data_IF_784392179133
#
_entry.id   IF_784392179133
#
_cell.length_a   1.000
_cell.length_b   1.000
_cell.length_c   1.000
_cell.angle_alpha   90.00
_cell.angle_beta   90.00
_cell.angle_gamma   90.00
#
_symmetry.space_group_name_H-M   'P 1'
#
loop_
_entity.id
_entity.type
_entity.pdbx_description
1 polymer ?
#
# COMPACT_ATOMS: atom_id res chain seq x y z
N UNK A 1 -7.93 28.38 -0.78
CA UNK A 1 -7.36 27.49 0.14
C UNK A 1 -6.51 26.14 -0.14
N UNK A 2 -5.49 26.03 0.06
CA UNK A 2 -4.30 24.77 -0.32
C UNK A 2 -4.80 24.40 0.96
N UNK A 3 -5.25 22.91 0.33
CA UNK A 3 -5.31 21.84 1.16
C UNK A 3 -4.40 21.12 1.51
N UNK A 4 -3.53 21.50 2.41
CA UNK A 4 -2.28 20.32 2.40
C UNK A 4 -2.53 18.86 2.60
N UNK A 5 -2.80 18.50 1.55
CA UNK A 5 -3.12 16.58 1.41
C UNK A 5 -2.02 16.21 2.20
N UNK A 6 -1.73 15.60 3.60
CA UNK A 6 -0.84 14.82 4.21
C UNK A 6 -1.32 13.45 3.23
N UNK A 7 -0.27 13.40 2.42
CA UNK A 7 -0.11 11.59 1.88
C UNK A 7 0.48 10.88 3.17
N UNK A 8 -0.76 10.10 3.52
CA UNK A 8 -0.70 8.87 4.09
C UNK A 8 0.20 7.96 3.63
N UNK A 9 1.48 8.24 3.15
CA UNK A 9 2.89 7.48 2.50
C UNK A 9 2.42 6.18 3.58
N UNK A 10 1.56 4.83 3.43
CA UNK A 10 2.12 3.60 3.80
C UNK A 10 3.11 3.35 2.65
N UNK A 11 4.43 3.99 3.63
CA UNK A 11 5.45 3.89 2.84
C UNK A 11 5.99 2.62 3.37
N UNK A 12 6.16 2.05 1.73
CA UNK A 12 6.96 0.64 1.58
C UNK A 12 8.40 0.98 3.15
N UNK A 13 8.32 0.86 4.07
CA UNK A 13 9.12 0.96 4.83
C UNK A 13 9.58 -0.28 4.83
N UNK A 14 10.68 -0.26 3.97
CA UNK A 14 11.93 -1.18 4.19
C UNK A 14 12.35 -1.80 5.14
N UNK A 15 11.93 -2.13 5.74
CA UNK A 15 12.39 -2.62 6.95
C UNK A 15 13.51 -4.36 6.81
N UNK A 16 14.15 -4.05 6.07
CA UNK A 16 15.51 -4.58 5.88
C UNK A 16 16.21 -3.70 7.41
N UNK A 17 15.84 -5.14 8.35
CA UNK A 17 16.40 -5.42 9.20
C UNK A 17 17.84 -5.83 9.18
N UNK A 18 18.77 -4.93 8.32
CA UNK A 18 20.05 -5.99 8.11
C UNK A 18 20.87 -6.01 9.10
N UNK A 19 20.45 -7.31 9.98
CA UNK A 19 21.47 -7.81 11.18
C UNK A 19 22.58 -7.91 10.22
N UNK A 20 23.57 -6.66 10.06
CA UNK A 20 24.63 -6.88 9.78
C UNK A 20 25.73 -6.37 11.96
N UNK A 21 25.76 -7.68 12.09
CA UNK A 21 26.98 -7.74 12.99
C UNK A 21 28.28 -6.69 12.71
N UNK A 22 28.84 -6.37 13.24
CA UNK A 22 30.17 -5.62 13.25
C UNK A 22 29.99 -4.29 12.72
N UNK A 23 30.66 -3.34 13.68
CA UNK A 23 31.17 -2.46 13.59
C UNK A 23 31.03 -0.61 13.66
N UNK A 24 31.34 -0.15 15.10
CA UNK A 24 31.53 1.17 14.81
C UNK A 24 32.10 2.05 14.15
N UNK A 25 31.31 3.30 13.85
CA UNK A 25 32.00 4.77 13.65
C UNK A 25 30.79 5.59 13.57
N UNK A 26 30.92 5.95 14.51
CA UNK A 26 30.22 7.59 14.53
C UNK A 26 30.47 8.38 13.17
N UNK A 27 29.48 8.93 12.73
CA UNK A 27 29.55 10.38 12.28
C UNK A 27 28.70 10.75 11.90
N UNK A 28 28.84 11.83 12.99
CA UNK A 28 27.87 12.90 12.69
C UNK A 28 28.01 13.81 11.44
N UNK A 29 26.30 14.08 10.97
CA UNK A 29 26.05 14.89 10.10
C UNK A 29 25.07 16.01 10.12
N UNK A 30 26.02 17.03 10.16
CA UNK A 30 25.62 18.53 10.44
C UNK A 30 24.67 18.81 9.10
N UNK A 31 23.85 19.77 9.74
CA UNK A 31 22.64 19.89 8.60
C UNK A 31 22.79 21.78 8.10
N UNK A 32 22.43 21.34 7.16
CA UNK A 32 23.18 22.98 6.08
C UNK A 32 21.73 23.46 5.72
N UNK A 33 20.79 24.38 5.76
CA UNK A 33 19.93 24.95 5.07
C UNK A 33 20.40 26.00 4.18
N UNK A 34 19.89 25.95 3.11
CA UNK A 34 19.66 27.18 2.06
C UNK A 34 18.89 26.86 1.00
N UNK A 35 17.94 27.48 0.38
CA UNK A 35 16.93 28.76 0.12
C UNK A 35 17.69 29.37 -1.34
N UNK A 36 16.08 29.77 -2.14
CA UNK A 36 16.13 30.94 -2.80
C UNK A 36 16.29 30.34 -4.61
N UNK A 37 16.08 30.12 -5.06
CA UNK A 37 15.08 31.50 -5.76
C UNK A 37 13.90 31.18 -7.45
N UNK A 38 13.16 31.95 -7.54
CA UNK A 38 12.18 32.30 -8.58
C UNK A 38 12.73 32.43 -9.61
N UNK A 39 11.92 31.60 -10.83
CA UNK A 39 11.83 32.28 -12.56
C UNK A 39 10.47 32.19 -12.62
N UNK A 40 9.52 33.08 -13.10
CA UNK A 40 8.29 32.61 -13.76
C UNK A 40 8.66 33.01 -15.45
N UNK A 41 7.74 32.00 -16.23
CA UNK A 41 6.97 32.97 -17.44
C UNK A 41 6.84 31.85 -18.38
N UNK A 42 5.56 32.28 -18.67
CA UNK A 42 4.49 32.92 -19.51
C UNK A 42 4.37 31.60 -20.85
N UNK A 43 2.61 31.16 -20.79
CA UNK A 43 1.89 31.66 -22.03
C UNK A 43 2.03 30.72 -23.13
N UNK A 44 1.32 30.14 -24.13
CA UNK A 44 0.80 30.65 -25.13
C UNK A 44 -0.38 29.03 -25.83
N UNK A 45 -1.55 29.07 -25.29
CA UNK A 45 -2.90 28.96 -26.22
C UNK A 45 -2.32 27.98 -27.38
N UNK A 46 -3.21 26.92 -28.05
CA UNK A 46 -4.06 27.12 -29.20
C UNK A 46 -4.47 26.03 -29.05
N UNK A 47 -6.19 25.68 -29.47
CA UNK A 47 -7.25 25.26 -29.41
C UNK A 47 -7.09 23.71 -30.53
N UNK A 48 -7.60 22.93 -30.57
CA UNK A 48 -8.47 22.39 -31.53
C UNK A 48 -9.26 20.87 -31.06
N UNK A 49 -10.32 20.72 -31.14
CA UNK A 49 -11.59 19.90 -30.46
C UNK A 49 -11.51 19.01 -32.00
N UNK A 50 -11.63 17.69 -31.25
CA UNK A 50 -11.98 16.62 -31.62
C UNK A 50 -12.89 15.73 -30.81
N UNK A 51 -14.54 15.92 -30.65
CA UNK A 51 -15.35 14.55 -30.28
C UNK A 51 -14.94 13.50 -31.07
N UNK A 52 -15.56 12.49 -29.71
CA UNK A 52 -15.66 11.10 -30.42
C UNK A 52 -15.33 10.08 -29.45
N UNK A 53 -15.59 9.02 -28.78
CA UNK A 53 -16.36 8.68 -28.62
C UNK A 53 -16.69 7.66 -27.21
N UNK A 54 -18.08 7.86 -26.15
CA UNK A 54 -18.08 7.64 -25.14
C UNK A 54 -18.76 6.36 -25.48
N UNK A 55 -18.09 5.09 -25.18
CA UNK A 55 -18.22 4.14 -24.83
C UNK A 55 -18.53 3.38 -23.48
N UNK A 56 -19.15 3.34 -22.89
CA UNK A 56 -19.55 2.62 -21.50
C UNK A 56 -19.72 1.56 -21.10
N UNK A 57 -18.13 1.57 -20.04
CA UNK A 57 -18.47 0.30 -19.42
C UNK A 57 -19.11 0.97 -18.12
N UNK A 58 -19.84 0.32 -17.77
CA UNK A 58 -21.25 0.29 -16.63
C UNK A 58 -21.01 -0.94 -15.98
N UNK A 59 -19.78 -0.74 -15.20
CA UNK A 59 -19.62 -1.57 -14.15
C UNK A 59 -20.47 -2.04 -13.62
N UNK A 60 -21.04 -2.95 -12.88
CA UNK A 60 -22.29 -3.13 -12.52
C UNK A 60 -22.77 -2.87 -11.22
N UNK A 61 -22.81 -1.35 -10.74
CA UNK A 61 -23.42 -1.14 -9.45
C UNK A 61 -23.88 -2.12 -8.54
N UNK A 62 -23.06 -3.12 -7.85
CA UNK A 62 -23.79 -4.12 -7.19
C UNK A 62 -24.57 -3.35 -6.11
N UNK A 63 -25.82 -3.75 -5.76
CA UNK A 63 -27.00 -3.38 -4.86
C UNK A 63 -25.89 -2.55 -3.20
N UNK A 64 -25.64 -1.26 -2.94
CA UNK A 64 -25.19 -0.75 -1.77
C UNK A 64 -27.02 -1.09 -1.15
N UNK A 65 -26.48 -2.28 -0.46
CA UNK A 65 -26.96 -2.48 0.74
C UNK A 65 -26.33 -1.44 2.01
N UNK A 66 -27.59 -1.18 2.94
CA UNK A 66 -26.85 0.21 4.01
C UNK A 66 -26.08 -0.92 4.88
N UNK A 67 -24.70 -1.08 4.17
CA UNK A 67 -23.73 -1.58 4.95
C UNK A 67 -23.24 -0.74 6.44
N UNK A 68 -23.60 -1.64 7.63
CA UNK A 68 -23.28 -0.91 9.10
C UNK A 68 -22.20 -0.41 9.27
N UNK A 69 -21.49 0.92 9.63
CA UNK A 69 -20.26 1.19 10.23
C UNK A 69 -19.86 -0.22 10.91
N UNK A 70 -19.99 -0.69 11.58
CA UNK A 70 -19.16 -2.46 12.31
C UNK A 70 -19.13 -3.19 11.46
N UNK A 71 -19.89 -3.02 10.49
CA UNK A 71 -19.69 -4.28 8.81
C UNK A 71 -18.71 -3.58 8.43
N UNK A 72 -17.95 -2.18 8.43
CA UNK A 72 -16.91 -1.97 7.40
C UNK A 72 -15.28 -2.07 8.47
N UNK A 73 -15.89 -2.23 9.69
CA UNK A 73 -14.80 -2.45 10.34
C UNK A 73 -14.54 -3.68 10.23
N UNK A 74 -12.79 -3.82 10.59
CA UNK A 74 -12.04 -5.51 10.79
C UNK A 74 -12.34 -5.86 12.26
N UNK A 75 -12.25 -7.10 12.34
CA UNK A 75 -12.17 -7.81 13.64
C UNK A 75 -11.34 -8.92 13.82
N UNK A 76 -9.92 -8.60 14.55
CA UNK A 76 -9.01 -9.64 15.13
C UNK A 76 -9.38 -10.62 16.10
N UNK A 77 -9.28 -11.52 16.16
CA UNK A 77 -9.35 -12.45 17.22
C UNK A 77 -9.05 -13.99 17.15
N UNK A 78 -7.86 -14.59 17.92
CA UNK A 78 -7.04 -16.01 17.90
C UNK A 78 -6.48 -15.83 16.63
N UNK A 79 -5.86 -14.71 16.54
CA UNK A 79 -4.65 -14.67 15.43
C UNK A 79 -5.44 -14.30 14.02
N UNK A 80 -6.15 -14.40 13.71
CA UNK A 80 -7.11 -14.30 12.43
C UNK A 80 -8.03 -12.95 12.17
N UNK A 81 -7.73 -12.48 11.19
CA UNK A 81 -8.86 -10.75 10.99
C UNK A 81 -10.04 -11.46 10.35
N UNK A 82 -10.49 -10.54 10.45
CA UNK A 82 -12.15 -10.84 9.44
C UNK A 82 -12.62 -9.32 8.85
N UNK A 83 -13.33 -9.12 8.24
CA UNK A 83 -14.02 -8.31 7.49
C UNK A 83 -15.24 -8.21 6.73
N UNK A 84 -16.69 -8.01 7.07
CA UNK A 84 -17.85 -8.77 6.98
C UNK A 84 -17.79 -8.04 5.60
N UNK A 85 -17.53 -6.95 5.71
CA UNK A 85 -18.04 -5.87 4.30
C UNK A 85 -17.26 -5.99 3.12
N UNK A 86 -16.17 -6.58 3.13
CA UNK A 86 -15.05 -7.01 1.99
C UNK A 86 -15.41 -8.87 1.91
N UNK A 87 -16.21 -8.84 3.01
CA UNK A 87 -16.01 -10.81 2.79
C UNK A 87 -14.76 -11.47 3.06
N UNK A 88 -13.55 -10.65 3.66
CA UNK A 88 -12.86 -11.55 3.41
C UNK A 88 -12.11 -11.82 5.19
N UNK A 89 -11.35 -12.86 5.12
CA UNK A 89 -10.65 -13.53 6.17
C UNK A 89 -9.10 -13.61 5.80
N UNK A 90 -8.79 -13.15 6.80
CA UNK A 90 -7.09 -14.02 6.87
C UNK A 90 -6.76 -14.16 8.20
N UNK A 91 -6.19 -15.96 7.96
CA UNK A 91 -5.50 -16.46 9.52
C UNK A 91 -3.89 -16.52 9.09
N UNK A 92 -3.42 -15.91 9.98
CA UNK A 92 -2.12 -15.61 10.30
C UNK A 92 -1.45 -16.77 10.75
N UNK A 93 -2.26 -17.83 11.71
CA UNK A 93 -1.31 -19.02 11.29
C UNK A 93 -1.10 -19.81 10.49
N UNK A 94 -2.13 -20.15 9.71
CA UNK A 94 -2.63 -20.93 8.29
C UNK A 94 -1.09 -20.25 7.41
N UNK A 95 -1.05 -19.38 7.62
CA UNK A 95 0.19 -18.27 6.92
C UNK A 95 1.67 -18.56 7.30
N UNK A 96 1.91 -18.89 8.58
CA UNK A 96 2.91 -19.15 9.23
C UNK A 96 3.41 -17.56 9.56
N UNK A 97 2.58 -17.13 9.97
CA UNK A 97 2.43 -15.45 10.53
C UNK A 97 2.00 -14.98 11.80
N UNK A 98 1.67 -13.83 12.53
CA UNK A 98 1.47 -13.47 13.57
C UNK A 98 0.67 -11.75 13.34
N UNK A 99 -0.12 -11.76 14.34
CA UNK A 99 -0.88 -10.40 13.96
C UNK A 99 -0.14 -10.04 15.00
N UNK A 100 0.50 -8.57 14.50
CA UNK A 100 0.74 -7.51 15.52
C UNK A 100 -0.29 -6.63 16.12
N UNK A 101 -0.16 -6.65 17.34
CA UNK A 101 -0.69 -5.89 18.69
C UNK A 101 -0.42 -3.92 18.47
N UNK A 102 -1.07 -3.40 19.05
CA UNK A 102 -0.31 -1.92 18.87
C UNK A 102 0.93 -1.22 19.49
N UNK A 103 1.48 -2.14 20.49
CA UNK A 103 2.23 -2.15 21.28
C UNK A 103 3.44 -2.67 20.06
N UNK A 104 3.32 -3.77 19.32
CA UNK A 104 4.42 -3.90 18.56
C UNK A 104 4.69 -2.86 17.57
N UNK A 105 3.32 -2.67 17.07
CA UNK A 105 3.48 -1.33 16.12
C UNK A 105 4.10 -0.25 16.46
N UNK A 106 3.93 -0.09 17.72
CA UNK A 106 4.54 1.29 18.30
C UNK A 106 6.26 1.12 18.38
N UNK A 107 6.52 0.11 18.58
CA UNK A 107 7.85 -0.62 19.14
C UNK A 107 8.55 -0.33 17.59
N UNK A 108 7.49 -0.88 16.55
CA UNK A 108 8.43 -1.20 14.80
C UNK A 108 7.97 0.34 14.25
N UNK A 109 7.88 1.33 15.19
CA UNK A 109 7.79 2.42 14.50
C UNK A 109 6.87 2.57 13.40
N UNK A 110 5.96 2.04 13.69
CA UNK A 110 4.66 2.07 12.33
C UNK A 110 3.67 2.63 12.86
N UNK A 111 3.18 3.56 12.28
CA UNK A 111 2.21 5.15 12.85
C UNK A 111 1.03 4.42 11.82
N UNK A 112 -0.28 3.88 12.35
CA UNK A 112 -1.38 3.69 11.50
C UNK A 112 -2.47 4.82 11.64
N UNK A 113 -2.45 6.14 12.34
CA UNK A 113 -3.30 7.04 13.02
C UNK A 113 -4.53 6.15 12.50
N UNK A 114 -4.64 4.69 12.74
CA UNK A 114 -6.28 4.35 12.78
C UNK A 114 -6.52 3.88 11.32
N UNK A 115 -5.55 3.82 10.56
CA UNK A 115 -6.21 3.42 9.07
C UNK A 115 -5.42 2.27 8.74
N UNK A 116 -4.56 1.37 9.79
CA UNK A 116 -4.16 0.26 9.59
C UNK A 116 -5.11 -0.49 10.77
N UNK A 117 -6.15 -1.48 9.67
CA UNK A 117 -6.69 -2.82 10.18
C UNK A 117 -6.06 -3.73 10.30
N UNK A 118 -4.82 -3.84 9.73
CA UNK A 118 -4.15 -5.76 9.75
C UNK A 118 -3.12 -5.21 9.66
N UNK A 119 -1.79 -5.93 10.51
CA UNK A 119 -0.48 -6.25 10.19
C UNK A 119 -0.02 -7.20 10.74
N UNK A 120 0.13 -8.07 9.73
CA UNK A 120 1.13 -9.43 10.08
C UNK A 120 1.96 -9.77 9.45
N UNK A 121 2.91 -9.97 10.19
CA UNK A 121 4.35 -10.71 9.67
C UNK A 121 4.79 -11.81 10.33
N UNK A 122 5.79 -12.67 9.24
CA UNK A 122 6.86 -14.04 9.78
C UNK A 122 7.74 -13.40 10.90
N UNK A 123 8.36 -14.68 11.34
CA UNK A 123 9.46 -14.07 12.44
C UNK A 123 10.82 -13.48 12.25
N UNK A 124 10.56 -13.53 10.56
CA UNK A 124 12.04 -12.95 10.00
C UNK A 124 11.86 -11.89 8.77
N UNK A 125 10.59 -11.39 9.39
CA UNK A 125 9.87 -10.37 8.50
C UNK A 125 10.19 -10.27 6.58
N UNK A 126 10.59 -11.31 6.43
CA UNK A 126 10.61 -11.89 4.91
C UNK A 126 9.52 -12.22 4.43
N UNK A 127 8.02 -11.91 5.14
CA UNK A 127 6.79 -12.26 4.71
C UNK A 127 5.62 -11.00 5.70
N UNK A 128 4.78 -10.26 4.76
CA UNK A 128 4.18 -9.35 5.36
C UNK A 128 3.04 -8.95 5.10
N UNK A 129 1.40 -9.01 5.57
CA UNK A 129 0.21 -8.82 5.19
C UNK A 129 -0.29 -7.85 6.06
N UNK A 130 -1.16 -6.64 5.13
CA UNK A 130 -1.50 -5.67 5.48
C UNK A 130 -3.01 -5.51 4.95
N UNK A 131 -3.93 -4.91 5.96
CA UNK A 131 -5.22 -4.25 5.55
C UNK A 131 -4.81 -2.70 6.06
N UNK A 132 -4.93 -1.89 4.59
CA UNK A 132 -5.33 -0.45 5.47
C UNK A 132 -6.87 0.46 4.61
N UNK A 133 -7.04 1.26 5.27
CA UNK A 133 -8.16 2.32 4.83
C UNK A 133 -7.47 3.71 3.92
N UNK A 134 -8.14 4.10 3.42
CA UNK A 134 -7.57 5.20 2.74
C UNK A 134 -8.42 6.59 3.13
N UNK A 135 -8.13 7.94 3.11
CA UNK A 135 -8.72 8.77 3.14
C UNK A 135 -10.48 8.69 2.23
N UNK A 136 -11.15 9.60 3.28
CA UNK A 136 -12.54 9.45 2.56
C UNK A 136 -12.59 10.58 1.41
N UNK A 137 -12.77 10.29 0.21
CA UNK A 137 -12.95 11.19 -0.84
C UNK A 137 -11.70 11.09 -1.41
N UNK A 138 -10.57 10.16 -1.61
CA UNK A 138 -9.40 9.46 -2.49
C UNK A 138 -10.16 9.09 -3.54
N UNK A 139 -9.76 10.01 -5.37
CA UNK A 139 -9.59 9.36 -6.12
C UNK A 139 -8.89 8.75 -6.50
N UNK A 140 -9.11 6.99 -6.33
CA UNK A 140 -8.08 6.18 -6.47
C UNK A 140 -6.96 5.85 -7.82
N UNK A 141 -7.88 6.75 -8.74
CA UNK A 141 -6.51 6.58 -10.10
C UNK A 141 -5.73 7.60 -9.69
N UNK A 142 -5.71 8.65 -8.93
CA UNK A 142 -5.19 9.60 -8.84
C UNK A 142 -4.12 9.49 -7.80
N UNK A 143 -4.60 8.67 -6.66
CA UNK A 143 -3.91 8.15 -5.02
C UNK A 143 -2.59 7.08 -6.32
N UNK A 144 -3.14 6.00 -7.13
CA UNK A 144 -2.17 5.47 -7.46
C UNK A 144 -0.89 5.86 -8.58
N UNK A 145 -1.38 6.67 -9.26
CA UNK A 145 -0.42 7.50 -9.67
C UNK A 145 0.58 8.23 -9.18
N UNK A 146 -0.26 9.25 -7.91
CA UNK A 146 0.86 9.46 -7.18
C UNK A 146 1.44 8.60 -6.49
N UNK A 147 1.39 7.47 -6.09
CA UNK A 147 1.94 6.64 -5.17
C UNK A 147 3.17 5.63 -5.65
N UNK A 148 2.73 5.64 -6.99
CA UNK A 148 4.17 5.04 -7.94
C UNK A 148 4.94 6.30 -7.88
N UNK A 149 4.71 7.43 -8.63
CA UNK A 149 5.55 8.17 -8.79
C UNK A 149 6.77 8.84 -7.50
N UNK A 150 5.91 8.67 -6.11
CA UNK A 150 6.64 9.06 -4.78
C UNK A 150 7.63 7.57 -4.56
N UNK A 151 6.87 6.88 -4.47
CA UNK A 151 7.60 5.28 -4.70
C UNK A 151 8.73 5.80 -5.10
N UNK A 152 8.94 5.76 -6.73
CA UNK A 152 10.20 5.71 -7.82
C UNK A 152 11.22 7.08 -6.89
N UNK A 153 10.60 8.23 -6.54
CA UNK A 153 11.12 8.99 -5.82
C UNK A 153 12.30 9.23 -5.08
N UNK A 154 11.24 8.23 -4.10
CA UNK A 154 11.72 8.02 -3.01
C UNK A 154 12.98 6.69 -3.02
N UNK A 155 13.08 5.89 -3.53
CA UNK A 155 13.85 4.81 -3.55
C UNK A 155 15.29 5.37 -4.62
N UNK A 156 14.66 5.96 -5.54
CA UNK A 156 16.23 6.62 -6.20
C UNK A 156 16.92 7.14 -5.34
N UNK A 157 16.54 8.18 -3.89
CA UNK A 157 17.04 8.84 -2.96
C UNK A 157 17.90 7.66 -2.13
N UNK A 158 17.37 6.56 -1.81
CA UNK A 158 17.75 5.51 -1.20
C UNK A 158 18.65 5.05 -1.40
N UNK A 159 18.76 5.05 -2.64
CA UNK A 159 20.12 3.89 -3.70
C UNK A 159 19.68 2.48 -3.53
N UNK A 160 18.54 2.51 -4.32
CA UNK A 160 17.90 1.38 -4.77
C UNK A 160 18.68 0.42 -5.78
N UNK A 161 19.01 -0.68 -6.11
CA UNK A 161 19.82 -1.25 -6.80
C UNK A 161 18.84 -1.47 -8.00
N UNK A 162 17.61 -1.58 -8.01
CA UNK A 162 16.49 -1.60 -8.91
C UNK A 162 14.76 -1.59 -8.03
N UNK A 163 13.94 -0.85 -9.03
CA UNK A 163 12.37 -0.71 -8.83
C UNK A 163 11.76 -0.84 -10.03
N UNK A 164 11.13 -1.75 -10.17
CA UNK A 164 9.99 -1.99 -10.89
C UNK A 164 8.79 -1.17 -10.46
N UNK A 165 7.79 -0.84 -10.33
CA UNK A 165 6.51 -0.46 -9.99
C UNK A 165 5.53 -0.12 -11.24
N UNK A 166 4.48 -0.84 -11.05
CA UNK A 166 3.76 -0.66 -11.78
C UNK A 166 1.68 -0.66 -11.50
N UNK A 167 0.93 0.25 -12.30
CA UNK A 167 -0.77 -0.64 -11.92
C UNK A 167 -0.81 -1.61 -12.69
N UNK A 168 -1.94 -1.92 -12.00
CA UNK A 168 -2.23 -3.35 -12.91
C UNK A 168 -3.88 -3.61 -12.46
N UNK A 169 -3.84 -4.96 -12.67
CA UNK A 169 -5.28 -5.89 -12.07
C UNK A 169 -4.51 -6.92 -11.49
N UNK A 170 -5.14 -7.30 -10.45
CA UNK A 170 -5.00 -8.66 -9.83
C UNK A 170 -5.81 -9.07 -8.78
N UNK A 171 -6.02 -10.61 -8.98
CA UNK A 171 -7.13 -11.29 -8.02
C UNK A 171 -6.96 -11.16 -6.71
N UNK A 172 -8.34 -10.57 -6.10
CA UNK A 172 -8.25 -11.17 -4.66
C UNK A 172 -10.08 -11.94 -4.57
N UNK A 173 -9.58 -13.23 -3.81
CA UNK A 173 -10.00 -13.65 -3.95
C UNK A 173 -10.67 -14.89 -5.78
N UNK A 174 -11.92 -14.40 -5.60
CA UNK A 174 -12.49 -14.82 -7.62
C UNK A 174 -12.83 -13.29 -8.36
N UNK A 175 -12.47 -12.34 -7.54
CA UNK A 175 -12.57 -10.83 -8.05
C UNK A 175 -11.35 -9.94 -8.87
N UNK A 176 -11.71 -9.74 -10.14
CA UNK A 176 -10.34 -8.71 -10.86
C UNK A 176 -10.29 -7.89 -10.08
N UNK A 177 -9.31 -6.64 -9.02
CA UNK A 177 -9.55 -5.89 -8.49
C UNK A 177 -8.02 -4.71 -8.96
N UNK A 178 -8.33 -3.81 -8.92
CA UNK A 178 -6.99 -2.61 -9.55
C UNK A 178 -6.02 -3.15 -7.99
N UNK A 179 -4.69 -2.73 -9.24
CA UNK A 179 -3.66 -3.17 -8.07
C UNK A 179 -2.28 -2.59 -8.34
N UNK A 180 -1.34 -1.98 -7.58
CA UNK A 180 -0.04 -1.52 -7.61
C UNK A 180 0.66 -2.84 -7.37
N UNK A 181 1.59 -3.55 -8.15
CA UNK A 181 2.62 -4.39 -7.86
C UNK A 181 4.43 -4.08 -8.38
N UNK A 182 5.09 -4.33 -7.44
CA UNK A 182 6.41 -3.83 -7.26
C UNK A 182 7.38 -4.75 -6.77
N UNK A 183 8.50 -4.71 -7.65
CA UNK A 183 10.10 -5.52 -7.13
C UNK A 183 11.21 -4.33 -7.00
N UNK A 184 11.22 -4.32 -5.78
CA UNK A 184 12.38 -3.69 -5.31
C UNK A 184 13.92 -4.51 -4.87
N UNK A 185 14.67 -4.28 -5.32
CA UNK A 185 16.19 -4.56 -4.85
C UNK A 185 16.69 -3.45 -4.57
N UNK A 186 17.37 -4.14 -3.22
CA UNK A 186 18.24 -3.06 -2.20
C UNK A 186 19.61 -4.38 -1.50
N UNK A 187 20.55 -3.73 -1.58
CA UNK A 187 21.85 -4.67 -1.11
C UNK A 187 21.03 -6.05 -1.83
N UNK A 188 21.01 -6.92 -3.33
CA UNK A 188 20.76 -7.85 -3.65
C UNK A 188 19.66 -8.63 -2.96
N UNK A 189 19.06 -8.13 -1.99
CA UNK A 189 17.61 -8.52 -1.76
C UNK A 189 16.54 -8.48 -2.61
N UNK A 190 15.65 -8.62 -2.86
CA UNK A 190 14.65 -8.20 -3.67
C UNK A 190 13.37 -8.46 -2.87
N UNK A 191 12.73 -7.73 -2.55
CA UNK A 191 11.35 -7.39 -1.99
C UNK A 191 10.03 -7.35 -3.16
N UNK A 192 9.05 -8.06 -2.89
CA UNK A 192 8.04 -7.80 -3.96
C UNK A 192 6.97 -7.89 -3.42
N UNK A 193 6.19 -7.02 -3.67
CA UNK A 193 4.93 -6.03 -3.39
C UNK A 193 4.18 -6.14 -4.09
N UNK A 194 2.63 -6.79 -3.55
CA UNK A 194 1.53 -6.88 -4.40
C UNK A 194 0.03 -5.62 -3.47
N UNK A 195 -0.17 -4.62 -3.72
CA UNK A 195 -1.32 -4.29 -2.84
C UNK A 195 -2.61 -3.90 -4.14
N UNK A 196 -3.90 -4.82 -3.34
CA UNK A 196 -5.22 -4.23 -3.93
C UNK A 196 -5.72 -3.13 -3.42
N UNK A 197 -6.97 -3.27 -4.07
CA UNK A 197 -7.37 -1.61 -4.05
C UNK A 197 -8.76 -2.41 -4.03
N UNK A 198 -9.93 -2.12 -2.77
CA UNK A 198 -11.49 -2.51 -2.77
C UNK A 198 -12.15 -1.53 -2.18
N UNK A 199 -13.15 -1.26 -3.45
CA UNK A 199 -14.60 0.28 -2.45
C UNK A 199 -15.49 -0.59 -2.35
N UNK A 200 -15.66 -0.60 -0.51
CA UNK A 200 -17.00 -0.99 -0.22
C UNK A 200 -17.90 -0.03 0.56
N UNK A 201 -18.52 0.53 0.58
CA UNK A 201 -19.90 1.41 1.39
C UNK A 201 -18.85 2.66 1.48
N UNK A 202 -18.29 2.97 0.52
CA UNK A 202 -17.83 4.79 0.30
C UNK A 202 -16.71 4.89 0.87
N UNK A 203 -15.51 3.29 1.34
CA UNK A 203 -14.48 2.81 1.49
C UNK A 203 -13.31 2.48 0.79
N UNK A 204 -12.18 2.73 0.51
CA UNK A 204 -11.36 2.12 -0.04
C UNK A 204 -10.40 1.57 0.89
N UNK A 205 -10.52 0.39 0.87
CA UNK A 205 -9.02 -0.73 1.71
C UNK A 205 -8.35 -0.85 0.63
N UNK A 206 -6.97 -1.03 1.15
CA UNK A 206 -5.72 -1.38 0.65
C UNK A 206 -5.35 -2.81 1.34
N UNK A 207 -4.82 -3.52 0.17
CA UNK A 207 -4.83 -5.16 0.86
C UNK A 207 -3.26 -5.42 0.37
N UNK A 208 -2.94 -5.73 1.00
CA UNK A 208 -1.16 -5.79 0.65
C UNK A 208 -0.35 -7.17 1.33
N UNK A 209 0.30 -7.27 0.02
CA UNK A 209 1.00 -8.49 0.66
C UNK A 209 2.61 -7.99 0.26
N UNK A 210 3.48 -8.50 1.11
CA UNK A 210 5.36 -8.24 0.71
C UNK A 210 5.83 -9.75 1.02
N UNK A 211 6.68 -10.00 0.52
CA UNK A 211 7.59 -11.19 0.72
C UNK A 211 9.27 -10.48 -0.39
N UNK A 212 10.01 -11.57 0.51
CA UNK A 212 11.47 -10.86 -0.21
C UNK A 212 11.13 -13.31 -0.72
N UNK A 213 10.56 -13.70 -1.06
CA UNK A 213 10.41 -15.25 -2.16
C UNK A 213 9.26 -15.22 -2.71
N UNK A 214 10.31 -15.41 -4.07
CA UNK A 214 9.69 -15.55 -5.65
C UNK A 214 8.59 -16.18 -5.39
N UNK A 215 8.56 -17.35 -4.78
CA UNK A 215 7.37 -18.31 -4.72
C UNK A 215 6.25 -18.10 -4.23
N UNK A 216 6.66 -17.34 -3.14
CA UNK A 216 5.73 -16.15 -2.53
C UNK A 216 4.80 -15.54 -3.29
N UNK A 217 5.81 -14.45 -3.93
CA UNK A 217 4.86 -13.64 -5.25
C UNK A 217 4.53 -14.14 -5.44
N UNK A 218 4.09 -15.32 -6.14
CA UNK A 218 3.65 -15.90 -7.15
C UNK A 218 1.93 -15.97 -6.95
N UNK A 219 2.01 -16.05 -5.58
CA UNK A 219 0.85 -16.45 -4.77
C UNK A 219 -0.13 -15.36 -4.34
N UNK A 220 0.22 -13.85 -5.26
CA UNK A 220 0.02 -12.87 -4.81
C UNK A 220 -0.90 -12.59 -3.64
N UNK A 221 -2.17 -12.68 -3.66
CA UNK A 221 -3.17 -12.06 -2.30
C UNK A 221 -3.67 -13.52 -1.67
N UNK A 222 -3.51 -14.64 -2.32
CA UNK A 222 -4.38 -15.86 -2.04
C UNK A 222 -4.38 -16.52 -0.85
N UNK A 223 -3.29 -15.30 0.53
CA UNK A 223 -3.74 -16.22 2.22
C UNK A 223 -4.90 -14.98 2.85
N UNK A 224 -5.38 -13.99 1.48
CA UNK A 224 -6.65 -13.67 2.04
C UNK A 224 -7.86 -13.95 1.26
N UNK A 225 -9.06 -14.96 2.40
CA UNK A 225 -9.79 -16.10 1.63
C UNK A 225 -11.01 -15.51 2.07
N UNK A 226 -12.60 -15.77 1.45
CA UNK A 226 -13.57 -15.38 1.98
C UNK A 226 -14.00 -15.65 3.45
N UNK A 227 -14.19 -14.84 4.19
CA UNK A 227 -15.32 -14.94 5.50
C UNK A 227 -16.24 -16.11 5.11
N UNK A 228 -16.26 -17.34 6.41
CA UNK A 228 -17.57 -17.99 5.81
C UNK A 228 -18.98 -17.39 6.61
#
# INVERSE_FOLDING_TARGET
MRRSFKLAVLAIASVLAVTACGGNKKTEATVGSESVSEAQSKETSAEAATEEKKEESRAEASSEANISAEDLAGVTADNVYTNKALNLKFDATANDMRIADQAELEAMGIQSEGKLELYAYNNNYTKIAMIGILDEGTDLKTYMDEYIETTKKNNESLGADSLKIESTTTKLMDKDVPAIVADLTMGGVTQYTTQAFVEVGGRIYTIATITTNTEESSKGLDMFTKAE
#
